data_IF_136575765549
#
_entry.id   IF_136575765549
#
_cell.length_a   1.000
_cell.length_b   1.000
_cell.length_c   1.000
_cell.angle_alpha   90.00
_cell.angle_beta   90.00
_cell.angle_gamma   90.00
#
_symmetry.space_group_name_H-M   'P 1'
#
loop_
_entity.id
_entity.type
_entity.pdbx_description
1 polymer ?
#
# COMPACT_ATOMS: atom_id res chain seq x y z
N UNK A 1 14.30 -6.28 -1.05
CA UNK A 1 13.42 -7.61 -1.48
C UNK A 1 11.92 -7.03 -1.64
N UNK A 2 11.46 -6.69 -3.30
CA UNK A 2 10.34 -6.37 -3.21
C UNK A 2 9.19 -7.10 -2.67
N UNK A 3 8.03 -6.51 -1.82
CA UNK A 3 7.31 -6.91 -1.70
C UNK A 3 5.50 -6.66 -2.16
N UNK A 4 4.93 -7.47 -2.55
CA UNK A 4 3.73 -7.64 -3.13
C UNK A 4 2.26 -7.69 -2.62
N UNK A 5 1.47 -6.97 -2.57
CA UNK A 5 0.11 -7.34 -1.89
C UNK A 5 -1.04 -7.97 -2.77
N UNK A 6 -1.56 -9.47 -2.59
CA UNK A 6 -2.55 -9.86 -3.72
C UNK A 6 -4.17 -9.35 -2.92
N UNK A 7 -4.76 -8.36 -2.68
CA UNK A 7 -6.05 -8.42 -2.35
C UNK A 7 -7.19 -9.32 -2.94
N UNK A 8 -7.70 -10.27 -1.91
CA UNK A 8 -8.79 -11.11 -2.63
C UNK A 8 -10.08 -11.04 -1.77
N UNK A 9 -9.95 -9.20 -0.92
CA UNK A 9 -11.50 -9.15 -0.78
C UNK A 9 -11.62 -7.56 -0.26
N UNK A 10 -12.01 -7.79 0.90
CA UNK A 10 -12.42 -5.99 1.67
C UNK A 10 -10.88 -5.93 1.90
N UNK A 11 -10.28 -4.66 1.92
CA UNK A 11 -9.58 -4.23 3.19
C UNK A 11 -9.27 -2.97 3.46
N UNK A 12 -9.85 -2.99 4.99
CA UNK A 12 -10.49 -1.93 5.94
C UNK A 12 -9.33 -1.12 6.37
N UNK A 13 -9.41 0.26 7.13
CA UNK A 13 -8.62 0.46 8.29
C UNK A 13 -7.42 0.09 7.96
N UNK A 14 -6.89 -0.92 8.98
CA UNK A 14 -5.14 -1.17 9.09
C UNK A 14 -5.24 -2.74 7.92
N UNK A 15 -6.18 -3.20 7.99
CA UNK A 15 -6.02 -4.09 6.63
C UNK A 15 -5.62 -3.06 5.23
N UNK A 16 -5.88 -2.35 4.79
CA UNK A 16 -5.88 -1.54 3.86
C UNK A 16 -4.59 -0.63 4.25
N UNK A 17 -4.40 -0.10 5.33
CA UNK A 17 -3.15 0.28 5.45
C UNK A 17 -1.60 -0.92 5.37
N UNK A 18 -1.99 -2.11 5.38
CA UNK A 18 -1.42 -3.12 5.48
C UNK A 18 -0.93 -3.35 3.99
N UNK A 19 -1.76 -3.67 2.91
CA UNK A 19 -2.12 -3.34 1.65
C UNK A 19 -0.84 -2.31 1.13
N UNK A 20 -1.07 -1.20 1.62
CA UNK A 20 -0.36 -0.05 1.34
C UNK A 20 0.89 -0.04 1.52
N UNK A 21 1.35 -1.09 2.40
CA UNK A 21 3.10 -0.89 2.92
C UNK A 21 4.32 -1.87 1.92
N UNK A 22 3.16 -3.13 0.99
CA UNK A 22 3.77 -3.25 -0.06
C UNK A 22 4.07 -2.54 -0.99
N UNK A 23 5.39 -2.53 -1.80
CA UNK A 23 5.68 -1.93 -3.19
C UNK A 23 4.34 -2.19 -4.27
N UNK A 24 3.52 -3.28 -4.14
CA UNK A 24 2.93 -3.60 -5.68
C UNK A 24 1.90 -3.60 -4.89
N UNK A 25 0.30 -3.85 -5.59
CA UNK A 25 -0.67 -3.91 -4.91
C UNK A 25 -1.69 -4.41 -6.33
N UNK A 26 -1.83 -5.79 -5.85
CA UNK A 26 -3.11 -6.11 -7.08
C UNK A 26 -4.76 -6.57 -6.61
N UNK A 27 -5.60 -6.20 -7.39
CA UNK A 27 -6.77 -6.21 -6.38
C UNK A 27 -7.71 -6.90 -7.54
N UNK A 28 -8.32 -8.03 -6.94
CA UNK A 28 -9.68 -8.96 -7.96
C UNK A 28 -10.58 -7.63 -8.02
N UNK A 29 -11.64 -7.61 -9.11
CA UNK A 29 -12.75 -6.56 -9.76
C UNK A 29 -13.80 -7.15 -9.22
N UNK A 30 -13.72 -8.80 -9.28
CA UNK A 30 -15.60 -8.85 -9.17
C UNK A 30 -15.79 -8.93 -7.49
N UNK A 31 -15.45 -8.71 -6.47
CA UNK A 31 -15.43 -8.58 -4.91
C UNK A 31 -14.07 -7.56 -4.38
N UNK A 32 -14.60 -6.94 -3.07
CA UNK A 32 -14.19 -6.08 -2.38
C UNK A 32 -14.17 -4.57 -2.18
N UNK A 33 -14.14 -4.23 -1.37
CA UNK A 33 -13.53 -2.70 -1.54
C UNK A 33 -12.10 -2.18 -0.52
N UNK A 34 -11.28 -1.25 -0.95
CA UNK A 34 -10.73 -1.21 -0.04
C UNK A 34 -11.34 0.86 0.71
N UNK A 35 -11.04 0.80 1.97
CA UNK A 35 -11.48 1.51 2.59
C UNK A 35 -11.31 2.25 4.10
N UNK A 36 -10.93 3.44 4.34
CA UNK A 36 -10.82 3.84 5.98
C UNK A 36 -11.73 3.88 6.51
N UNK A 37 -12.33 3.21 7.75
CA UNK A 37 -13.36 3.38 8.49
C UNK A 37 -13.63 4.68 9.81
N UNK A 38 -12.66 5.20 10.00
CA UNK A 38 -11.81 5.81 11.30
C UNK A 38 -13.09 7.10 11.61
N UNK A 39 -13.11 7.57 10.49
CA UNK A 39 -14.10 8.81 10.64
C UNK A 39 -15.85 8.39 10.61
N UNK A 40 -16.11 7.09 9.91
CA UNK A 40 -17.31 6.54 10.19
C UNK A 40 -17.26 6.35 11.68
N UNK A 41 -16.86 5.94 12.31
CA UNK A 41 -17.02 5.48 13.74
C UNK A 41 -16.47 5.86 15.03
N UNK A 42 -16.05 7.59 14.27
CA UNK A 42 -15.70 8.32 15.41
C UNK A 42 -14.27 7.84 16.13
N UNK A 43 -13.05 7.29 15.30
CA UNK A 43 -11.86 6.75 15.54
C UNK A 43 -11.22 8.18 15.45
N UNK A 44 -9.95 8.39 16.01
CA UNK A 44 -8.73 9.12 15.56
C UNK A 44 -7.88 8.72 15.05
N UNK A 45 -7.43 8.76 14.10
CA UNK A 45 -6.45 8.32 13.05
C UNK A 45 -4.90 8.44 13.52
N UNK A 46 -3.69 7.54 14.31
CA UNK A 46 -2.79 7.81 14.67
C UNK A 46 -1.92 8.58 13.65
N UNK A 47 -0.92 9.52 14.30
CA UNK A 47 0.02 10.26 13.17
C UNK A 47 0.70 9.28 12.11
N UNK A 48 1.22 7.72 12.44
CA UNK A 48 1.90 6.80 12.01
C UNK A 48 0.94 6.44 10.44
N UNK A 49 -0.05 6.08 11.07
CA UNK A 49 -1.22 5.77 9.70
C UNK A 49 -0.98 6.87 8.61
N UNK A 50 -0.99 7.93 8.95
CA UNK A 50 -1.62 8.87 7.79
C UNK A 50 -0.25 9.46 7.51
N UNK A 51 1.17 9.28 7.98
CA UNK A 51 2.16 8.98 7.51
C UNK A 51 2.57 8.13 6.40
N UNK A 52 1.90 6.83 6.17
CA UNK A 52 2.53 5.52 5.44
C UNK A 52 0.87 6.12 4.41
N UNK A 53 -0.25 6.52 4.90
CA UNK A 53 -1.11 6.91 3.50
C UNK A 53 -0.60 8.64 2.73
N UNK A 54 -0.37 8.92 3.42
CA UNK A 54 0.39 10.32 2.64
C UNK A 54 1.38 9.84 1.98
N UNK A 55 2.36 8.76 1.89
CA UNK A 55 3.47 8.21 1.15
C UNK A 55 2.98 7.01 0.10
N UNK A 56 1.58 6.22 0.45
CA UNK A 56 1.28 5.35 -0.36
C UNK A 56 0.20 6.04 -1.76
N UNK A 57 -0.42 6.77 -0.98
CA UNK A 57 -1.64 7.68 -1.94
C UNK A 57 -1.16 9.15 -2.72
N UNK A 58 -0.84 8.68 -3.51
CA UNK A 58 0.14 10.10 -4.43
C UNK A 58 -0.79 11.11 -4.84
N UNK A 59 -2.42 10.87 -5.09
CA UNK A 59 -3.32 11.35 -5.42
C UNK A 59 -4.03 12.49 -4.15
N UNK A 60 -3.77 13.57 -4.00
CA UNK A 60 -4.47 14.62 -2.60
C UNK A 60 -5.80 14.35 -2.65
N UNK A 61 -6.26 14.18 -3.91
CA UNK A 61 -8.13 13.98 -3.79
C UNK A 61 -8.11 12.56 -3.85
N UNK A 62 -7.91 11.48 -3.93
CA UNK A 62 -7.52 9.88 -3.91
C UNK A 62 -7.29 10.22 -1.91
N UNK A 63 -6.65 10.55 -1.81
CA UNK A 63 -5.89 10.76 0.21
C UNK A 63 -7.60 11.13 0.70
N UNK A 64 -7.69 12.57 0.26
CA UNK A 64 -9.11 12.85 0.62
C UNK A 64 -10.10 12.38 0.96
N UNK A 65 -10.56 11.66 -0.21
CA UNK A 65 -12.06 10.84 -0.26
C UNK A 65 -11.93 9.80 0.72
N UNK A 66 -10.64 8.79 0.54
CA UNK A 66 -10.28 7.74 1.14
C UNK A 66 -10.52 7.77 2.93
N UNK A 67 -9.47 9.11 3.10
CA UNK A 67 -9.03 9.34 4.85
C UNK A 67 -10.50 9.82 5.42
N UNK A 68 -10.88 11.21 4.78
CA UNK A 68 -11.89 12.09 5.00
C UNK A 68 -13.19 11.75 4.81
N UNK A 69 -13.11 11.07 3.48
CA UNK A 69 -14.54 11.21 3.30
C UNK A 69 -15.27 9.28 3.16
N UNK A 70 -14.24 8.28 4.28
CA UNK A 70 -14.28 7.27 4.56
C UNK A 70 -14.95 6.66 2.95
N UNK A 71 -14.44 7.03 2.11
CA UNK A 71 -15.18 6.22 0.59
C UNK A 71 -15.18 4.71 0.88
N UNK A 72 -15.93 3.94 0.08
CA UNK A 72 -15.36 2.09 -0.52
C UNK A 72 -15.14 2.37 -1.96
N UNK A 73 -14.02 1.95 -1.89
CA UNK A 73 -13.12 1.88 -3.48
C UNK A 73 -12.98 0.82 -3.82
N UNK A 74 -14.05 0.36 -5.26
CA UNK A 74 -13.31 -0.82 -5.97
C UNK A 74 -11.92 -1.32 -6.67
N UNK A 75 -12.12 -2.24 -7.07
CA UNK A 75 -10.92 -2.24 -7.81
C UNK A 75 -10.06 -1.66 -9.06
N UNK A 76 -11.20 -1.76 -10.10
CA UNK A 76 -11.22 -0.43 -11.12
C UNK A 76 -10.77 0.84 -10.74
N UNK A 77 -11.87 1.40 -10.11
CA UNK A 77 -11.19 2.90 -9.22
C UNK A 77 -10.14 3.38 -8.48
N UNK A 78 -9.61 2.38 -7.94
CA UNK A 78 -8.57 2.07 -7.10
C UNK A 78 -7.24 2.27 -7.99
N UNK A 79 -7.56 1.61 -9.08
CA UNK A 79 -6.43 1.18 -10.06
C UNK A 79 -6.21 2.71 -11.10
N UNK A 80 -7.18 3.63 -11.19
CA UNK A 80 -7.54 4.90 -11.74
C UNK A 80 -7.14 6.15 -10.91
N UNK A 81 -7.31 5.95 -9.20
CA UNK A 81 -6.42 6.49 -8.29
C UNK A 81 -5.01 6.65 -8.15
N UNK A 82 -4.53 5.66 -8.28
CA UNK A 82 -3.23 5.16 -7.84
C UNK A 82 -3.17 4.44 -6.44
N UNK A 83 -3.92 3.90 -6.21
CA UNK A 83 -3.86 3.08 -5.23
C UNK A 83 -3.92 1.46 -5.42
N UNK A 84 -3.81 0.56 -6.24
CA UNK A 84 -3.64 -0.21 -6.80
C UNK A 84 -2.95 -0.44 -8.22
N UNK A 85 -1.70 -1.51 -8.36
CA UNK A 85 -1.52 -1.78 -9.51
C UNK A 85 -1.83 -2.40 -10.90
N UNK A 86 -2.86 -3.46 -9.74
CA UNK A 86 -3.38 -4.45 -11.08
C UNK A 86 -4.74 -4.89 -10.56
N UNK A 87 -5.44 -4.88 -11.71
CA UNK A 87 -6.69 -5.52 -11.21
C UNK A 87 -6.93 -6.68 -12.37
N UNK A 88 -7.46 -7.64 -11.82
CA UNK A 88 -7.50 -8.94 -11.95
C UNK A 88 -8.92 -9.42 -11.67
N UNK A 89 -9.74 -10.16 -12.29
CA UNK A 89 -10.75 -10.96 -12.26
C UNK A 89 -11.53 -10.94 -10.64
N UNK A 90 -11.08 -12.42 -10.66
CA UNK A 90 -11.47 -13.08 -9.47
C UNK A 90 -10.02 -12.74 -8.62
N UNK A 91 -9.85 -13.77 -6.79
CA UNK A 91 -9.28 -13.98 -6.08
C UNK A 91 -8.00 -14.60 -6.31
N UNK A 92 -8.51 -15.80 -7.38
CA UNK A 92 -7.39 -16.95 -7.72
C UNK A 92 -6.13 -16.29 -8.42
N UNK A 93 -7.08 -15.29 -9.47
CA UNK A 93 -5.96 -14.45 -10.84
C UNK A 93 -5.33 -13.88 -9.97
N UNK A 94 -6.00 -13.44 -9.09
CA UNK A 94 -5.21 -11.87 -8.27
C UNK A 94 -3.96 -12.95 -7.64
N UNK A 95 -4.17 -14.28 -7.14
CA UNK A 95 -2.88 -14.65 -6.49
C UNK A 95 -1.87 -15.02 -7.36
N UNK A 96 -2.73 -15.62 -8.44
CA UNK A 96 -1.64 -16.58 -9.48
C UNK A 96 -0.82 -14.94 -10.42
N UNK A 97 -1.26 -13.96 -10.48
CA UNK A 97 -0.49 -12.77 -11.11
C UNK A 97 0.23 -11.62 -9.75
N UNK A 98 0.20 -12.08 -8.74
CA UNK A 98 1.13 -11.64 -7.47
C UNK A 98 2.09 -12.76 -7.57
N UNK A 99 1.86 -13.89 -7.91
CA UNK A 99 3.38 -15.29 -8.19
C UNK A 99 4.13 -14.89 -8.81
N UNK A 100 3.17 -14.63 -10.16
CA UNK A 100 3.97 -14.20 -11.76
C UNK A 100 4.78 -12.79 -11.43
N UNK A 101 4.07 -12.08 -10.90
CA UNK A 101 4.89 -10.62 -10.49
C UNK A 101 6.42 -11.35 -9.38
N UNK A 102 5.87 -11.65 -8.60
CA UNK A 102 7.24 -11.98 -7.93
C UNK A 102 8.50 -12.75 -8.63
N UNK A 103 7.88 -13.52 -9.25
CA UNK A 103 8.70 -14.21 -10.11
C UNK A 103 9.95 -13.61 -11.08
N UNK A 104 9.21 -12.52 -11.61
CA UNK A 104 9.48 -11.74 -12.91
C UNK A 104 10.48 -10.66 -12.04
N UNK A 105 10.38 -10.45 -10.94
CA UNK A 105 10.90 -9.50 -9.44
C UNK A 105 12.00 -10.33 -9.39
N UNK A 106 12.36 -11.54 -8.85
CA UNK A 106 13.00 -11.99 -8.45
C UNK A 106 13.95 -12.50 -9.17
N UNK A 107 13.68 -12.85 -10.54
CA UNK A 107 14.62 -12.79 -12.08
C UNK A 107 15.59 -12.18 -11.98
N UNK A 108 15.50 -10.49 -11.31
CA UNK A 108 15.94 -9.21 -11.57
C UNK A 108 17.44 -9.51 -11.04
N UNK A 109 17.16 -10.29 -10.14
CA UNK A 109 18.83 -10.88 -9.07
C UNK A 109 19.05 -9.46 -8.26
N UNK A 110 18.50 -8.96 -7.64
CA UNK A 110 18.54 -7.76 -7.58
C UNK A 110 19.70 -7.66 -5.68
N UNK A 111 20.87 -7.17 -5.45
CA UNK A 111 20.83 -6.92 -4.31
C UNK A 111 19.83 -6.30 -3.32
N UNK A 112 19.41 -7.30 -2.40
CA UNK A 112 18.49 -7.12 -1.37
C UNK A 112 18.60 -5.72 -0.36
N UNK A 113 19.71 -5.35 -0.10
CA UNK A 113 20.12 -4.65 0.82
C UNK A 113 20.11 -3.43 0.57
N UNK A 114 20.08 -3.16 -1.13
CA UNK A 114 20.11 -2.04 -1.56
C UNK A 114 18.59 -1.61 -1.87
N UNK A 115 18.50 -3.08 -2.45
CA UNK A 115 16.74 -2.15 -2.74
C UNK A 115 16.00 -2.00 -1.30
N UNK A 116 16.22 -2.53 0.20
CA UNK A 116 15.68 -2.34 1.10
C UNK A 116 16.27 -0.55 1.35
N UNK A 117 17.44 0.04 1.40
CA UNK A 117 18.08 0.53 1.68
C UNK A 117 17.68 2.10 0.86
N UNK A 118 17.39 1.69 -0.32
CA UNK A 118 16.60 2.94 -1.78
C UNK A 118 15.06 3.11 -1.18
N UNK A 119 14.18 1.89 -0.84
CA UNK A 119 13.07 1.64 -0.48
C UNK A 119 12.75 2.55 0.87
N UNK A 120 13.86 2.41 2.09
CA UNK A 120 13.33 3.26 3.19
C UNK A 120 13.57 4.80 2.82
N UNK A 121 14.61 4.76 1.77
CA UNK A 121 14.87 6.56 1.63
C UNK A 121 13.78 7.30 0.70
N UNK A 122 12.92 6.46 0.53
CA UNK A 122 11.59 6.64 -0.68
C UNK A 122 10.54 7.43 0.11
N UNK A 123 10.36 6.56 1.92
CA UNK A 123 9.50 6.72 2.26
C UNK A 123 9.93 7.54 3.82
N UNK A 124 10.66 8.48 4.13
CA UNK A 124 11.27 8.63 5.16
C UNK A 124 10.73 9.21 6.69
N UNK A 125 9.18 9.61 5.94
CA UNK A 125 8.15 10.16 7.12
C UNK A 125 7.89 9.17 7.71
N UNK A 126 6.97 8.26 6.92
CA UNK A 126 6.86 6.75 7.39
C UNK A 126 7.72 5.98 8.35
N UNK A 127 8.72 6.07 7.55
CA UNK A 127 9.82 5.09 8.37
C UNK A 127 10.21 5.22 9.80
N UNK A 128 10.10 7.13 9.74
CA UNK A 128 10.44 7.65 11.32
C UNK A 128 9.30 7.60 11.55
N UNK A 129 8.11 7.38 11.50
CA UNK A 129 7.34 7.85 12.05
C UNK A 129 6.61 6.14 13.12
N UNK A 130 7.17 5.11 12.52
CA UNK A 130 7.23 3.95 12.94
C UNK A 130 8.82 3.21 14.00
N UNK A 131 9.55 4.07 14.26
CA UNK A 131 10.78 4.22 14.78
C UNK A 131 11.80 3.21 13.61
N UNK A 132 11.76 3.35 12.72
CA UNK A 132 13.13 3.27 11.62
C UNK A 132 14.31 3.36 11.48
N UNK A 133 15.34 3.61 11.63
CA UNK A 133 16.42 4.43 11.59
C UNK A 133 16.50 4.73 10.05
N UNK A 134 17.04 5.47 9.72
CA UNK A 134 17.31 5.66 8.25
C UNK A 134 18.89 5.74 8.18
N UNK A 135 19.61 4.74 6.96
CA UNK A 135 20.75 4.76 7.23
C UNK A 135 22.01 6.17 6.78
N UNK A 136 22.36 6.73 8.01
CA UNK A 136 23.31 8.03 7.48
C UNK A 136 22.85 8.91 8.63
N UNK A 137 21.92 9.02 9.02
CA UNK A 137 21.86 9.38 10.33
C UNK A 137 22.55 9.49 11.52
N UNK A 138 23.50 9.26 11.73
CA UNK A 138 24.66 10.13 12.82
C UNK A 138 24.16 11.34 13.01
N UNK A 139 23.58 11.29 14.42
CA UNK A 139 23.16 12.67 14.98
C UNK A 139 24.56 13.21 15.06
N UNK A 140 24.45 14.49 14.73
CA UNK A 140 25.57 15.47 14.40
C UNK A 140 24.80 16.62 15.37
#
# INVERSE_FOLDING_TARGET
MPTIAAVTGHASAAGFLLALCHDYRLMRSDRGVLYMSEVDIGLPLPPYFVAILRAKITSANALRDVVLGARKVKAPEAKEMGIVDVVCPTAAETAAEAIRLAEQLAARKWNGSVYASIRISMFPDACRSVGIALFGSVDH
#
